data_IF_652748483101
#
_entry.id   IF_652748483101
#
_cell.length_a   1.000
_cell.length_b   1.000
_cell.length_c   1.000
_cell.angle_alpha   90.00
_cell.angle_beta   90.00
_cell.angle_gamma   90.00
#
_symmetry.space_group_name_H-M   'P 1'
#
loop_
_entity.id
_entity.type
_entity.pdbx_description
1 polymer ?
#
# COMPACT_ATOMS: atom_id res chain seq x y z
N UNK A 1 17.20 7.82 -16.25
CA UNK A 1 15.98 7.54 -16.31
C UNK A 1 15.63 8.81 -17.82
N UNK A 2 14.22 8.32 -18.31
CA UNK A 2 13.49 9.35 -19.20
C UNK A 2 12.40 8.89 -18.89
N UNK A 3 11.48 9.94 -18.54
CA UNK A 3 10.34 9.80 -17.92
C UNK A 3 9.21 10.73 -18.48
N UNK A 4 7.76 10.37 -19.08
CA UNK A 4 6.73 11.43 -19.28
C UNK A 4 5.77 11.07 -18.45
N UNK A 5 5.60 11.94 -17.61
CA UNK A 5 4.53 11.75 -16.87
C UNK A 5 2.60 12.53 -17.50
N UNK A 6 1.67 12.18 -17.53
CA UNK A 6 0.77 13.03 -18.18
C UNK A 6 -0.25 12.79 -17.12
N UNK A 7 -0.59 14.15 -16.66
CA UNK A 7 -2.10 14.11 -15.48
C UNK A 7 -3.65 14.90 -16.01
N UNK A 8 -4.70 14.41 -16.43
CA UNK A 8 -5.56 15.01 -16.50
C UNK A 8 -6.49 15.59 -15.69
N UNK A 9 -6.57 16.71 -14.52
CA UNK A 9 -7.57 17.05 -13.43
C UNK A 9 -8.63 17.40 -13.75
N UNK A 10 -9.68 16.74 -13.77
CA UNK A 10 -11.02 17.40 -13.98
C UNK A 10 -11.58 17.67 -12.92
N UNK A 11 -12.12 18.65 -12.75
CA UNK A 11 -12.79 19.51 -11.31
C UNK A 11 -14.19 19.69 -11.81
N UNK A 12 -14.79 19.40 -10.73
CA UNK A 12 -16.10 19.81 -10.80
C UNK A 12 -16.50 19.95 -9.13
N UNK A 13 -17.65 20.92 -8.93
CA UNK A 13 -17.68 21.69 -7.47
C UNK A 13 -19.57 21.75 -7.19
N UNK A 14 -19.77 21.53 -5.97
CA UNK A 14 -21.05 21.64 -5.73
C UNK A 14 -21.81 21.82 -4.37
N UNK A 15 -21.72 23.26 -4.37
CA UNK A 15 -21.68 23.50 -2.91
C UNK A 15 -20.70 23.52 -2.22
N UNK A 16 -20.33 23.00 -0.99
CA UNK A 16 -19.38 23.28 -0.10
C UNK A 16 -18.26 21.74 -0.33
N UNK A 17 -18.71 20.62 -1.64
CA UNK A 17 -17.98 19.71 -1.93
C UNK A 17 -17.39 20.47 -3.81
N UNK A 18 -15.98 19.76 -3.42
CA UNK A 18 -14.78 19.43 -4.36
C UNK A 18 -14.67 18.41 -4.96
N UNK A 19 -14.55 17.90 -6.22
CA UNK A 19 -14.18 16.95 -7.06
C UNK A 19 -13.29 17.02 -7.90
N UNK A 20 -12.80 16.13 -7.69
CA UNK A 20 -11.31 16.27 -8.80
C UNK A 20 -11.11 14.22 -9.33
N UNK A 21 -11.48 14.66 -10.94
CA UNK A 21 -11.22 12.80 -11.14
C UNK A 21 -9.79 13.13 -12.63
N UNK A 22 -9.13 12.38 -12.28
CA UNK A 22 -7.26 12.67 -12.87
C UNK A 22 -7.34 11.27 -13.34
N UNK A 23 -7.34 11.39 -14.91
CA UNK A 23 -6.45 9.71 -14.98
C UNK A 23 -5.04 10.35 -15.33
N UNK A 24 -4.52 9.16 -14.96
CA UNK A 24 -3.03 9.29 -15.20
C UNK A 24 -2.18 8.41 -16.23
N UNK A 25 -1.50 8.76 -17.02
CA UNK A 25 -0.91 7.83 -17.99
C UNK A 25 0.93 8.21 -17.79
N UNK A 26 1.71 7.15 -17.34
CA UNK A 26 3.05 7.72 -17.10
C UNK A 26 3.89 6.85 -17.99
N UNK A 27 4.92 6.95 -18.78
CA UNK A 27 5.82 6.56 -20.14
C UNK A 27 7.21 6.40 -18.98
N UNK A 28 7.58 5.32 -18.73
CA UNK A 28 8.83 5.09 -17.76
C UNK A 28 10.20 4.46 -18.71
N UNK A 29 11.52 5.17 -19.11
CA UNK A 29 12.18 4.27 -19.64
C UNK A 29 13.49 4.49 -18.62
N UNK A 30 14.17 2.92 -18.99
CA UNK A 30 15.34 3.07 -18.68
C UNK A 30 16.38 2.10 -19.97
N UNK A 31 17.16 2.35 -20.24
CA UNK A 31 18.10 1.91 -21.23
C UNK A 31 19.34 1.24 -20.85
N UNK A 32 19.14 0.53 -19.41
CA UNK A 32 20.12 -0.32 -18.93
C UNK A 32 19.59 -1.46 -19.22
N UNK A 33 20.00 -2.43 -19.38
CA UNK A 33 19.51 -4.19 -18.49
C UNK A 33 19.85 -4.50 -17.94
N UNK A 34 20.89 -3.52 -16.94
CA UNK A 34 21.67 -4.23 -15.94
C UNK A 34 20.73 -4.12 -14.32
N UNK A 35 20.02 -4.83 -14.01
CA UNK A 35 19.34 -4.43 -12.32
C UNK A 35 19.85 -4.17 -11.59
N UNK A 36 21.31 -5.03 -11.37
CA UNK A 36 21.99 -4.74 -10.48
C UNK A 36 23.04 -3.57 -10.32
N UNK A 37 23.40 -2.87 -9.09
CA UNK A 37 24.40 -1.83 -9.41
C UNK A 37 26.05 -2.57 -9.44
N UNK A 38 25.84 -3.66 -9.15
CA UNK A 38 27.64 -4.22 -8.73
C UNK A 38 27.98 -4.66 -7.53
N UNK A 39 26.79 -4.45 -6.23
CA UNK A 39 26.87 -4.89 -5.14
C UNK A 39 25.90 -5.54 -4.86
N UNK A 40 26.48 -6.39 -3.74
CA UNK A 40 25.18 -7.47 -2.98
C UNK A 40 23.97 -6.24 -2.60
N UNK A 41 22.97 -7.09 -3.14
CA UNK A 41 21.53 -6.09 -2.57
C UNK A 41 21.42 -6.64 -0.63
N UNK A 42 21.70 -5.78 0.05
CA UNK A 42 21.50 -5.17 1.09
C UNK A 42 20.18 -4.82 1.68
N UNK A 43 19.62 -3.53 0.93
CA UNK A 43 18.45 -2.52 1.57
C UNK A 43 17.18 -2.85 1.25
N UNK A 44 17.15 -4.02 -0.72
CA UNK A 44 15.71 -3.88 -1.03
C UNK A 44 14.86 -5.12 -0.57
N UNK A 45 14.91 -5.44 0.77
CA UNK A 45 14.48 -7.09 1.13
C UNK A 45 12.95 -7.43 1.11
N UNK A 46 12.32 -6.48 0.92
CA UNK A 46 10.91 -6.84 0.37
C UNK A 46 10.19 -5.71 -0.84
N UNK A 47 9.79 -5.98 -1.65
CA UNK A 47 8.93 -5.24 -2.43
C UNK A 47 7.62 -5.61 -3.22
N UNK A 48 6.50 -4.96 -2.55
CA UNK A 48 5.11 -5.05 -3.09
C UNK A 48 4.94 -3.87 -3.60
N UNK A 49 4.15 -4.37 -4.19
CA UNK A 49 3.51 -3.92 -5.50
C UNK A 49 2.31 -2.96 -5.25
N UNK A 50 1.84 -1.62 -4.78
CA UNK A 50 0.65 -1.19 -4.34
C UNK A 50 -0.13 0.24 -5.11
N UNK A 51 -1.01 0.62 -4.54
CA UNK A 51 -1.32 1.95 -5.38
C UNK A 51 -0.28 3.12 -4.89
N UNK A 52 0.54 3.12 -3.67
CA UNK A 52 1.25 3.95 -3.53
C UNK A 52 2.40 3.90 -4.10
N UNK A 53 3.11 2.75 -4.97
CA UNK A 53 3.95 2.93 -5.56
C UNK A 53 3.36 2.66 -7.13
N UNK A 54 2.23 2.59 -7.45
CA UNK A 54 1.81 1.84 -9.35
C UNK A 54 2.55 4.04 -10.16
N UNK A 55 2.89 4.82 -9.45
CA UNK A 55 2.87 5.58 -10.75
C UNK A 55 4.76 6.55 -9.88
N UNK A 56 5.42 5.30 -9.16
CA UNK A 56 6.59 6.09 -8.64
C UNK A 56 7.77 5.63 -10.14
N UNK A 57 8.45 6.71 -10.67
CA UNK A 57 9.56 6.47 -11.40
C UNK A 57 10.59 5.48 -11.03
N UNK A 58 11.04 5.42 -9.83
CA UNK A 58 11.80 3.92 -8.89
C UNK A 58 11.46 3.38 -7.97
N UNK A 59 10.60 2.37 -8.37
CA UNK A 59 10.12 1.11 -6.94
C UNK A 59 10.77 0.49 -6.24
N UNK A 60 12.22 0.52 -6.49
CA UNK A 60 13.28 -0.41 -5.84
C UNK A 60 13.47 0.33 -4.50
N UNK A 61 13.57 -0.10 -3.62
CA UNK A 61 14.33 0.61 -2.49
C UNK A 61 15.18 0.77 -2.51
N UNK A 62 16.70 1.61 -2.12
CA UNK A 62 17.90 2.16 -2.44
C UNK A 62 18.37 2.85 -3.74
N UNK A 63 19.39 2.02 -3.40
CA UNK A 63 20.78 2.44 -4.65
C UNK A 63 20.56 1.17 -5.34
N UNK A 64 20.64 0.16 -5.14
CA UNK A 64 21.70 -1.34 -5.55
C UNK A 64 20.55 -1.98 -6.73
N UNK A 65 19.43 -1.58 -6.88
CA UNK A 65 18.90 -2.38 -7.72
C UNK A 65 17.65 -1.03 -8.41
N UNK A 66 18.08 -1.36 -9.86
CA UNK A 66 17.31 0.01 -10.93
C UNK A 66 16.00 -0.56 -11.72
N UNK A 67 14.99 -0.55 -11.76
CA UNK A 67 14.09 -1.15 -12.86
C UNK A 67 14.58 -0.80 -14.28
N UNK A 68 14.41 -1.53 -15.08
CA UNK A 68 15.15 -1.43 -16.51
C UNK A 68 13.76 -1.64 -17.48
N UNK A 69 14.19 -1.28 -18.71
CA UNK A 69 13.06 -1.22 -19.85
C UNK A 69 12.40 -0.20 -20.13
N UNK A 70 11.10 -0.39 -20.83
CA UNK A 70 10.46 0.53 -21.14
C UNK A 70 8.56 0.07 -20.56
N UNK A 71 8.07 0.81 -19.42
CA UNK A 71 7.15 0.64 -19.32
C UNK A 71 5.96 1.93 -19.16
N UNK A 72 4.15 1.42 -18.84
CA UNK A 72 3.90 2.60 -18.96
C UNK A 72 2.57 2.26 -17.95
N UNK A 73 2.84 2.92 -16.96
CA UNK A 73 1.72 3.23 -16.07
C UNK A 73 0.27 3.62 -16.19
N UNK A 74 -1.15 3.20 -16.05
CA UNK A 74 -2.55 3.79 -16.66
C UNK A 74 -3.39 3.51 -15.12
N UNK A 75 -3.76 4.73 -14.46
CA UNK A 75 -4.78 4.42 -14.01
C UNK A 75 -5.15 5.89 -13.81
N UNK A 76 -5.93 6.03 -12.90
CA UNK A 76 -6.81 7.51 -12.51
C UNK A 76 -6.89 7.06 -10.92
N UNK A 77 -6.74 8.78 -10.47
CA UNK A 77 -7.13 8.96 -9.13
C UNK A 77 -8.09 9.89 -8.86
N UNK A 78 -9.54 9.67 -7.80
CA UNK A 78 -10.32 10.44 -7.68
C UNK A 78 -10.34 11.22 -6.11
N UNK A 79 -10.30 12.34 -6.04
CA UNK A 79 -10.16 13.15 -4.78
C UNK A 79 -11.45 13.85 -4.59
N UNK A 80 -12.66 13.97 -3.22
CA UNK A 80 -13.52 14.84 -2.93
C UNK A 80 -12.88 14.91 -1.67
N UNK A 81 -13.58 16.32 -1.34
CA UNK A 81 -13.41 17.25 -0.08
C UNK A 81 -14.87 17.40 -0.19
N UNK A 82 -15.45 17.53 1.20
CA UNK A 82 -17.34 17.77 1.35
C UNK A 82 -17.44 18.64 2.22
N UNK A 83 -16.10 19.13 2.72
CA UNK A 83 -16.10 20.26 4.09
C UNK A 83 -16.31 19.73 5.05
N UNK A 84 -15.95 20.31 6.04
CA UNK A 84 -15.69 20.20 7.92
C UNK A 84 -15.11 19.03 8.10
N UNK A 85 -13.51 18.93 7.39
CA UNK A 85 -12.65 17.81 7.58
C UNK A 85 -13.00 16.51 6.79
N UNK A 86 -13.85 16.32 6.17
CA UNK A 86 -14.19 15.07 5.51
C UNK A 86 -14.10 15.04 3.94
N UNK A 87 -13.64 14.29 3.62
CA UNK A 87 -12.63 13.91 2.23
C UNK A 87 -12.67 12.05 1.98
N UNK A 88 -12.38 11.69 1.03
CA UNK A 88 -12.31 10.68 0.23
C UNK A 88 -11.39 10.68 -0.62
N UNK A 89 -10.37 10.00 -1.23
CA UNK A 89 -9.45 9.55 -2.35
C UNK A 89 -9.56 8.23 -2.61
N UNK A 90 -9.86 8.22 -3.72
CA UNK A 90 -9.70 7.01 -4.78
C UNK A 90 -8.64 6.53 -5.75
N UNK A 91 -7.43 5.82 -5.37
CA UNK A 91 -6.67 5.54 -6.50
C UNK A 91 -6.77 4.08 -7.32
N UNK A 92 -6.01 4.26 -8.21
CA UNK A 92 -5.76 2.74 -8.62
C UNK A 92 -5.56 2.57 -10.17
N UNK A 93 -4.69 1.53 -10.83
CA UNK A 93 -4.35 1.58 -12.27
C UNK A 93 -3.62 -0.17 -12.44
N UNK A 94 -2.75 0.25 -13.52
CA UNK A 94 -2.01 -1.01 -13.52
C UNK A 94 -0.69 -0.69 -14.41
N UNK A 95 0.09 -1.08 -14.42
CA UNK A 95 1.90 -1.26 -15.04
C UNK A 95 1.68 -2.33 -15.94
N UNK A 96 2.26 -1.66 -17.16
CA UNK A 96 2.43 -2.77 -18.25
C UNK A 96 3.68 -2.65 -18.86
N UNK A 97 4.86 -3.45 -18.71
CA UNK A 97 6.14 -3.53 -19.11
C UNK A 97 6.20 -3.75 -20.68
N UNK A 98 6.82 -2.91 -21.56
CA UNK A 98 5.98 -2.62 -23.26
C UNK A 98 7.25 -3.08 -24.01
N UNK A 99 8.60 -3.02 -23.71
CA UNK A 99 10.25 -3.35 -24.44
C UNK A 99 11.29 -3.46 -23.18
N UNK A 100 12.44 -3.91 -23.43
CA UNK A 100 13.59 -4.28 -22.99
C UNK A 100 13.59 -5.86 -21.81
N UNK A 101 14.18 -5.73 -20.93
CA UNK A 101 14.51 -6.85 -19.75
C UNK A 101 13.53 -6.16 -18.79
N UNK A 102 12.17 -7.07 -18.62
CA UNK A 102 12.26 -6.73 -17.03
C UNK A 102 12.68 -7.29 -15.92
N UNK A 103 13.34 -6.12 -14.80
CA UNK A 103 13.24 -6.44 -13.56
C UNK A 103 13.01 -7.29 -13.01
N UNK A 104 11.93 -7.62 -12.92
CA UNK A 104 10.98 -8.14 -12.06
C UNK A 104 10.79 -9.58 -12.68
N UNK A 105 10.90 -9.87 -13.69
CA UNK A 105 10.96 -11.09 -14.37
C UNK A 105 12.21 -12.45 -13.96
N UNK A 106 12.76 -11.75 -13.64
CA UNK A 106 14.09 -12.74 -13.19
C UNK A 106 13.96 -13.26 -11.52
N UNK A 107 14.21 -13.97 -11.22
CA UNK A 107 14.57 -14.81 -10.06
C UNK A 107 15.49 -14.56 -9.32
N UNK A 108 16.14 -13.61 -8.35
CA UNK A 108 17.52 -13.18 -8.08
C UNK A 108 17.56 -13.80 -6.36
N UNK A 109 18.51 -14.14 -6.56
CA UNK A 109 19.03 -15.10 -4.78
C UNK A 109 18.47 -13.93 -3.80
N UNK A 110 18.06 -12.83 -4.02
CA UNK A 110 17.83 -11.87 -2.74
C UNK A 110 16.31 -11.69 -2.88
N UNK A 111 15.51 -12.29 -3.73
CA UNK A 111 13.90 -12.74 -3.97
C UNK A 111 13.39 -11.33 -3.95
N UNK A 112 14.31 -10.38 -4.08
CA UNK A 112 13.71 -8.47 -4.18
C UNK A 112 12.96 -8.69 -5.84
N UNK A 113 11.49 -8.36 -5.21
CA UNK A 113 11.19 -8.08 -6.84
C UNK A 113 10.79 -9.18 -7.75
N UNK A 114 11.22 -10.43 -6.97
CA UNK A 114 10.67 -11.98 -7.31
C UNK A 114 9.49 -11.92 -8.46
N UNK A 115 9.59 -12.44 -9.42
CA UNK A 115 8.31 -12.78 -10.15
C UNK A 115 6.90 -13.25 -9.42
N UNK A 116 7.06 -13.88 -8.68
CA UNK A 116 5.98 -14.53 -7.54
C UNK A 116 5.65 -13.89 -7.16
N UNK A 117 5.98 -12.71 -6.62
CA UNK A 117 5.66 -12.29 -5.33
C UNK A 117 5.25 -10.15 -5.82
N UNK A 118 6.08 -9.87 -6.81
CA UNK A 118 6.12 -8.68 -7.04
C UNK A 118 4.80 -8.10 -7.61
N UNK A 119 4.12 -8.74 -8.24
CA UNK A 119 3.13 -8.34 -8.98
C UNK A 119 3.51 -7.91 -10.32
N UNK A 120 4.56 -7.45 -10.54
CA UNK A 120 5.58 -7.52 -11.87
C UNK A 120 6.00 -7.99 -12.92
N UNK A 121 6.08 -9.37 -12.34
CA UNK A 121 6.68 -10.31 -12.93
C UNK A 121 6.12 -11.03 -14.70
N UNK A 122 5.10 -9.91 -15.06
CA UNK A 122 4.53 -10.11 -16.22
C UNK A 122 4.72 -8.84 -17.22
N UNK A 123 4.24 -9.19 -18.63
CA UNK A 123 3.66 -7.45 -19.09
C UNK A 123 2.86 -6.74 -18.73
N UNK A 124 1.87 -7.31 -18.23
CA UNK A 124 0.77 -6.79 -17.94
C UNK A 124 0.87 -7.06 -16.03
N UNK A 125 1.02 -5.82 -15.07
CA UNK A 125 1.61 -5.85 -13.79
C UNK A 125 -0.18 -6.82 -12.97
N UNK A 126 -0.44 -6.83 -11.80
CA UNK A 126 -1.37 -7.20 -11.13
C UNK A 126 -2.11 -5.84 -11.22
N UNK A 127 -3.17 -5.58 -10.97
CA UNK A 127 -3.81 -4.55 -10.71
C UNK A 127 -3.96 -4.12 -9.29
N UNK A 128 -3.95 -2.36 -8.99
CA UNK A 128 -4.03 -1.86 -7.79
C UNK A 128 -4.86 -1.07 -7.44
N UNK A 129 -5.86 -0.95 -6.46
CA UNK A 129 -6.42 -0.10 -6.22
C UNK A 129 -6.47 0.19 -4.51
N UNK A 130 -6.40 1.66 -3.77
CA UNK A 130 -6.73 2.12 -2.70
C UNK A 130 -7.95 3.27 -3.04
N UNK A 131 -8.00 3.15 -1.33
CA UNK A 131 -9.04 3.56 -1.12
C UNK A 131 -8.73 4.52 0.52
N UNK A 132 -9.26 5.76 0.27
CA UNK A 132 -9.00 6.34 1.83
C UNK A 132 -9.74 7.47 2.14
N UNK A 133 -10.11 8.04 3.91
CA UNK A 133 -10.93 9.20 3.85
C UNK A 133 -10.78 9.57 5.12
N UNK A 134 -11.37 10.82 5.80
CA UNK A 134 -11.62 10.57 7.10
C UNK A 134 -13.26 11.71 7.10
N UNK A 135 -13.66 11.40 8.16
CA UNK A 135 -14.80 12.00 8.36
C UNK A 135 -14.37 12.93 9.36
N UNK A 136 -14.69 14.43 9.57
CA UNK A 136 -14.39 15.64 11.22
C UNK A 136 -13.26 15.26 11.32
N UNK A 137 -12.52 14.94 10.89
CA UNK A 137 -11.17 14.09 11.97
C UNK A 137 -11.32 13.26 12.73
N UNK A 138 -12.19 12.42 13.28
CA UNK A 138 -12.97 11.63 14.05
C UNK A 138 -12.52 10.41 13.93
N UNK A 139 -12.94 10.30 12.47
CA UNK A 139 -13.28 9.19 11.85
C UNK A 139 -12.37 8.81 10.47
N UNK A 140 -11.29 8.22 10.45
CA UNK A 140 -10.47 7.23 9.39
C UNK A 140 -10.43 5.88 8.75
N UNK A 141 -10.43 6.09 7.74
CA UNK A 141 -10.33 5.02 6.91
C UNK A 141 -9.85 4.65 5.39
N UNK A 142 -9.11 3.48 5.50
CA UNK A 142 -8.47 2.73 4.46
C UNK A 142 -8.72 1.62 4.54
N UNK A 143 -8.38 1.37 2.56
CA UNK A 143 -8.51 0.04 2.18
C UNK A 143 -7.84 -0.38 0.78
N UNK A 144 -7.07 -1.62 0.87
CA UNK A 144 -5.90 -1.41 -1.01
C UNK A 144 -6.08 -3.00 -0.96
N UNK A 145 -6.30 -3.22 -2.23
CA UNK A 145 -6.23 -4.19 -2.98
C UNK A 145 -5.28 -4.91 -3.98
N UNK A 146 -4.84 -5.72 -3.90
CA UNK A 146 -4.22 -6.55 -5.00
C UNK A 146 -4.60 -7.71 -5.98
N UNK A 147 -4.60 -7.31 -7.15
CA UNK A 147 -5.57 -8.12 -7.72
C UNK A 147 -4.44 -8.66 -9.25
N UNK A 148 -4.54 -10.13 -9.41
CA UNK A 148 -3.97 -10.78 -10.50
C UNK A 148 -4.84 -10.89 -11.38
N UNK A 149 -4.84 -10.17 -12.34
CA UNK A 149 -5.74 -10.65 -14.09
C UNK A 149 -5.79 -11.66 -14.82
N UNK A 150 -4.67 -12.53 -14.58
CA UNK A 150 -4.42 -13.59 -15.19
C UNK A 150 -5.04 -14.92 -14.79
N UNK A 151 -4.46 -14.98 -13.47
CA UNK A 151 -5.32 -15.61 -12.30
C UNK A 151 -6.46 -15.40 -12.15
N UNK A 152 -7.42 -14.48 -12.05
CA UNK A 152 -8.52 -13.75 -11.28
C UNK A 152 -8.60 -13.70 -10.67
N UNK A 153 -7.92 -13.73 -9.30
CA UNK A 153 -7.72 -13.48 -8.04
C UNK A 153 -7.44 -12.91 -7.13
N UNK A 154 -7.90 -12.29 -5.98
CA UNK A 154 -7.00 -11.14 -5.18
C UNK A 154 -5.70 -12.19 -4.32
N UNK A 155 -4.41 -11.16 -4.33
CA UNK A 155 -3.30 -11.72 -3.76
C UNK A 155 -3.05 -10.65 -2.57
N UNK A 156 -3.55 -9.39 -2.81
CA UNK A 156 -3.30 -8.99 -0.91
C UNK A 156 -4.53 -7.92 -0.78
N UNK A 157 -5.16 -7.72 0.30
CA UNK A 157 -5.68 -6.81 0.77
C UNK A 157 -5.43 -6.51 2.71
N UNK A 158 -5.39 -4.85 1.87
CA UNK A 158 -4.89 -4.12 3.43
C UNK A 158 -6.42 -3.41 3.87
N UNK A 159 -6.81 -3.09 4.98
CA UNK A 159 -8.08 -2.38 5.64
C UNK A 159 -7.80 -2.10 6.87
N UNK A 160 -7.85 -0.76 6.93
CA UNK A 160 -8.29 -0.01 8.90
C UNK A 160 -9.11 0.94 8.57
N UNK A 161 -9.75 1.19 9.48
CA UNK A 161 -10.28 1.87 11.16
C UNK A 161 -9.74 2.73 12.05
N UNK A 162 -10.12 4.03 11.51
CA UNK A 162 -9.28 4.36 13.10
C UNK A 162 -10.37 5.83 13.77
N UNK A 163 -10.76 5.68 14.53
CA UNK A 163 -11.37 6.83 15.87
C UNK A 163 -10.29 7.30 16.70
N UNK A 164 -10.28 9.09 16.40
CA UNK A 164 -9.54 9.28 17.18
C UNK A 164 -10.55 10.84 17.86
N UNK A 165 -11.01 10.65 19.39
CA UNK A 165 -11.65 11.84 20.06
C UNK A 165 -11.08 12.09 21.70
N UNK A 166 -11.42 13.44 21.65
CA UNK A 166 -10.59 13.94 22.85
C UNK A 166 -9.74 13.06 23.73
N UNK A 167 -8.78 12.17 23.25
CA UNK A 167 -7.56 11.54 23.53
C UNK A 167 -7.78 10.51 23.44
N UNK A 168 -9.13 9.75 23.03
CA UNK A 168 -9.49 8.21 22.92
C UNK A 168 -8.78 8.02 21.84
N UNK A 169 -8.36 7.14 21.30
CA UNK A 169 -7.87 6.03 20.07
C UNK A 169 -8.73 4.73 19.74
N UNK A 170 -9.18 4.45 18.46
CA UNK A 170 -9.49 2.89 18.57
C UNK A 170 -9.14 2.59 17.14
N UNK A 171 -7.81 1.72 17.02
CA UNK A 171 -7.65 1.61 15.34
C UNK A 171 -8.21 -0.25 15.05
N UNK A 172 -8.02 -0.34 14.10
CA UNK A 172 -8.79 -2.07 13.31
C UNK A 172 -8.06 -2.19 12.32
N UNK A 173 -7.43 -2.86 12.03
CA UNK A 173 -6.77 -3.21 11.07
C UNK A 173 -7.27 -4.73 10.93
N UNK A 174 -6.81 -4.68 9.32
CA UNK A 174 -7.17 -6.44 8.68
C UNK A 174 -6.15 -6.73 7.72
N UNK A 175 -5.52 -7.78 7.40
CA UNK A 175 -4.90 -7.62 6.40
C UNK A 175 -5.10 -9.57 6.10
N UNK A 176 -5.34 -9.58 4.87
CA UNK A 176 -5.27 -11.11 4.13
C UNK A 176 -3.85 -11.45 3.00
N UNK A 177 -3.59 -11.85 2.86
CA UNK A 177 -2.18 -12.48 1.91
C UNK A 177 -2.57 -13.34 1.28
N UNK A 178 -2.48 -14.00 0.01
CA UNK A 178 -2.86 -15.34 -0.36
C UNK A 178 -1.61 -16.08 -0.07
N UNK A 179 -1.86 -17.50 0.05
CA UNK A 179 -0.92 -18.43 -0.32
C UNK A 179 0.27 -18.26 -1.49
N UNK A 180 1.06 -18.12 -1.40
CA UNK A 180 2.43 -18.30 -2.34
C UNK A 180 3.64 -19.06 -1.59
N UNK A 181 3.37 -20.52 -2.05
CA UNK A 181 4.63 -21.65 -1.70
C UNK A 181 6.13 -21.04 -2.31
N UNK A 182 6.08 -20.31 -3.19
CA UNK A 182 7.67 -19.76 -3.37
C UNK A 182 8.12 -19.18 -2.80
N UNK A 183 7.36 -18.22 -1.68
CA UNK A 183 8.25 -17.54 -0.93
C UNK A 183 7.72 -18.13 0.77
N UNK A 184 7.46 -19.51 0.76
CA UNK A 184 7.26 -20.27 2.05
C UNK A 184 6.03 -19.93 2.73
N UNK A 185 4.64 -19.17 1.63
CA UNK A 185 3.41 -18.99 2.12
C UNK A 185 2.91 -19.96 2.40
N UNK A 186 2.47 -21.04 3.13
CA UNK A 186 1.76 -22.11 2.39
C UNK A 186 0.45 -22.36 2.25
N UNK A 187 -0.21 -21.14 2.90
CA UNK A 187 -1.72 -21.23 3.15
C UNK A 187 -2.15 -19.64 3.15
N UNK A 188 -3.22 -18.95 2.66
CA UNK A 188 -4.05 -17.48 2.88
C UNK A 188 -3.75 -17.73 4.15
N UNK A 189 -3.44 -16.12 4.58
CA UNK A 189 -3.44 -15.50 5.90
C UNK A 189 -4.67 -14.56 5.73
N UNK A 190 -5.37 -14.59 7.01
CA UNK A 190 -5.69 -13.18 7.41
C UNK A 190 -5.88 -12.77 8.80
N UNK A 191 -5.62 -11.70 9.24
CA UNK A 191 -4.58 -11.29 10.08
C UNK A 191 -5.83 -10.07 10.20
N UNK A 192 -6.18 -9.89 11.81
CA UNK A 192 -7.11 -9.02 12.20
C UNK A 192 -6.26 -8.33 13.62
N UNK A 193 -6.05 -6.64 13.54
CA UNK A 193 -5.64 -6.53 14.76
C UNK A 193 -6.58 -5.56 15.24
N UNK A 194 -6.53 -5.20 16.53
CA UNK A 194 -7.12 -3.97 17.18
C UNK A 194 -5.88 -3.53 18.48
N UNK A 195 -6.77 -2.27 18.20
CA UNK A 195 -5.47 -1.12 19.05
C UNK A 195 -6.91 -0.04 19.84
N UNK A 196 -6.61 0.51 21.14
CA UNK A 196 -7.14 1.06 21.64
C UNK A 196 -6.36 1.90 22.57
N UNK A 197 -6.51 3.21 22.91
CA UNK A 197 -5.95 4.29 24.06
C UNK A 197 -6.61 4.98 24.48
N UNK A 198 -6.25 5.09 25.85
CA UNK A 198 -7.14 6.07 26.21
C UNK A 198 -6.12 7.11 27.29
N UNK A 199 -6.56 8.57 27.71
CA UNK A 199 -5.84 8.65 29.09
C UNK A 199 -5.97 8.16 30.26
N UNK A 200 -4.85 8.10 30.83
CA UNK A 200 -4.93 7.93 32.17
C UNK A 200 -6.11 8.50 32.99
N UNK A 201 -6.75 7.91 33.65
CA UNK A 201 -8.37 8.55 34.07
C UNK A 201 -7.44 8.98 35.82
N UNK A 202 -6.60 9.33 35.97
CA UNK A 202 -5.97 9.71 37.31
C UNK A 202 -5.71 11.35 37.40
N UNK A 203 -5.88 11.98 38.36
CA UNK A 203 -6.01 13.26 37.92
C UNK A 203 -4.06 14.15 38.23
N UNK A 204 -3.23 13.51 38.60
CA UNK A 204 -2.02 13.70 38.63
C UNK A 204 -1.23 12.89 37.35
N UNK A 205 -1.79 12.48 36.40
CA UNK A 205 -1.39 11.67 35.19
C UNK A 205 -1.66 12.23 34.05
N UNK A 206 -2.20 13.57 33.51
CA UNK A 206 -2.70 14.32 32.80
C UNK A 206 -2.10 14.16 31.28
N UNK A 207 -0.26 13.73 31.64
CA UNK A 207 0.04 13.80 30.47
C UNK A 207 0.40 11.59 30.08
N UNK A 208 0.21 11.37 30.31
CA UNK A 208 -0.09 9.73 30.61
C UNK A 208 -1.47 9.43 29.71
N UNK A 209 -1.04 8.23 28.52
CA UNK A 209 -2.02 7.58 28.06
C UNK A 209 -1.33 5.97 28.24
N UNK A 210 -2.87 5.32 28.19
CA UNK A 210 -2.97 3.65 28.13
C UNK A 210 -2.93 2.99 26.79
N UNK A 211 -2.22 1.84 26.38
CA UNK A 211 -2.92 1.59 25.06
C UNK A 211 -2.65 -0.12 25.06
N UNK A 212 -3.68 -0.49 24.76
CA UNK A 212 -3.53 -2.18 24.69
C UNK A 212 -4.14 -2.57 23.10
N UNK A 213 -3.67 -3.77 22.80
CA UNK A 213 -3.23 -4.41 22.02
C UNK A 213 -3.50 -5.72 21.36
N UNK A 214 -4.20 -6.28 20.36
CA UNK A 214 -4.21 -7.55 19.87
C UNK A 214 -4.28 -7.82 19.04
N UNK A 215 -3.39 -8.97 18.51
CA UNK A 215 -3.76 -9.29 17.04
C UNK A 215 -3.71 -11.12 17.06
N UNK A 216 -4.42 -11.44 15.51
CA UNK A 216 -5.02 -12.64 15.47
C UNK A 216 -5.31 -12.94 14.35
N UNK A 217 -5.13 -14.23 14.13
CA UNK A 217 -4.97 -14.75 12.80
C UNK A 217 -6.36 -16.12 12.71
N UNK A 218 -7.36 -15.35 11.81
CA UNK A 218 -8.39 -16.22 11.89
C UNK A 218 -8.59 -17.47 11.11
N UNK A 219 -7.75 -17.71 9.62
CA UNK A 219 -7.55 -19.07 9.39
C UNK A 219 -6.93 -19.91 10.38
N UNK A 220 -6.34 -19.69 11.25
CA UNK A 220 -5.71 -20.66 12.10
C UNK A 220 -6.23 -20.71 13.57
N UNK A 221 -6.98 -19.73 13.41
CA UNK A 221 -7.66 -19.19 15.12
C UNK A 221 -6.58 -19.23 16.30
N UNK A 222 -5.41 -18.18 15.78
CA UNK A 222 -4.28 -18.50 17.15
C UNK A 222 -4.50 -16.84 17.61
N UNK A 223 -3.89 -16.50 18.36
CA UNK A 223 -3.22 -15.47 19.04
C UNK A 223 -1.97 -15.04 18.53
N UNK A 224 -1.55 -13.48 17.73
CA UNK A 224 -0.14 -13.24 17.08
C UNK A 224 0.28 -12.69 18.12
N UNK A 225 -0.23 -11.79 18.44
CA UNK A 225 0.11 -10.91 19.88
C UNK A 225 -0.73 -10.29 20.79
N UNK A 226 0.16 -9.65 21.77
CA UNK A 226 -0.73 -9.29 22.67
C UNK A 226 -0.16 -7.85 23.52
N UNK A 227 -0.28 -6.69 22.93
CA UNK A 227 0.62 -5.17 23.25
C UNK A 227 -0.14 -5.08 24.69
N UNK A 228 0.72 -3.91 25.51
CA UNK A 228 0.30 -3.16 26.62
C UNK A 228 1.15 -2.56 27.03
N UNK A 229 0.76 -1.13 27.27
CA UNK A 229 1.93 0.35 27.06
C UNK A 229 1.40 1.03 27.84
N UNK A 230 2.11 2.53 28.54
CA UNK A 230 1.92 3.42 29.46
C UNK A 230 2.98 4.37 28.34
N UNK A 231 2.38 5.73 27.49
CA UNK A 231 3.13 6.44 26.92
C UNK A 231 3.00 7.91 28.07
N UNK A 232 3.73 8.19 27.79
CA UNK A 232 3.61 9.60 28.61
C UNK A 232 3.95 11.12 27.04
N UNK A 233 3.68 12.01 26.93
CA UNK A 233 3.72 13.06 26.13
C UNK A 233 4.65 14.10 26.09
#
# INVERSE_FOLDING_TARGET
IAALDIRWPLLATAGSSTHIIEPIVQLVYRGTNTTLAGITNDDAQSFVFDDGNLFSFNRFSGYDRQETGLRANIGARYQADFGDNSWIELIGGQSFHLAGDNAFASADPAQVGNPASSGLGTDASYLVAGVRGSLWNIYRAGAKVQFDPQAGQVTRTAAALGFSNYGYTADIEYAYLRANPALGVDADQHEVGAVVGAPVPLPWMDYWRVKAGVYWDLATSQWLELQGGLYYD
#
